data_IF_894497443315
#
_entry.id   IF_894497443315
#
_cell.length_a   1.000
_cell.length_b   1.000
_cell.length_c   1.000
_cell.angle_alpha   90.00
_cell.angle_beta   90.00
_cell.angle_gamma   90.00
#
_symmetry.space_group_name_H-M   'P 1'
#
loop_
_entity.id
_entity.type
_entity.pdbx_description
1 polymer ?
#
# COMPACT_ATOMS: atom_id res chain seq x y z
CA UNK A 1 70.95 -95.49 37.07
CA UNK A 2 67.68 -93.59 36.44
CA UNK A 3 66.36 -90.75 34.13
CA UNK A 4 63.49 -88.52 35.50
CA UNK A 5 60.85 -86.49 33.56
CA UNK A 6 59.17 -84.13 33.38
CA UNK A 7 61.72 -81.50 34.59
CA UNK A 8 62.06 -77.69 33.95
CA UNK A 9 58.38 -77.05 34.72
CA UNK A 10 55.61 -76.53 37.25
CA UNK A 11 52.04 -77.81 37.61
CA UNK A 12 48.82 -75.86 38.58
CA UNK A 13 46.20 -76.69 41.34
CA UNK A 14 43.73 -79.26 39.81
CA UNK A 15 46.33 -80.39 37.19
CA UNK A 16 47.12 -84.12 36.69
CA UNK A 17 50.83 -84.66 37.59
CA UNK A 18 52.33 -87.49 35.50
CA UNK A 19 55.96 -88.38 36.35
CA UNK A 20 58.10 -90.96 34.60
CA UNK A 21 61.31 -92.52 35.93
CA UNK A 22 63.17 -94.80 33.52
CA UNK A 23 65.26 -97.51 35.22
CA UNK A 24 68.72 -97.75 33.52
CA UNK A 25 70.05 -100.19 36.22
CA UNK A 26 72.12 -103.07 34.66
CA UNK A 27 70.14 -105.87 36.49
CA UNK A 28 67.50 -105.15 39.21
CA UNK A 29 65.63 -106.56 42.31
CA UNK A 30 62.41 -104.23 42.73
CA UNK A 31 60.62 -100.66 42.17
CA UNK A 32 59.48 -97.78 44.53
CA UNK A 33 58.13 -94.12 44.61
CA UNK A 34 58.82 -91.89 47.72
CA UNK A 35 57.71 -88.35 48.85
CA UNK A 36 60.46 -86.58 50.84
CA UNK A 37 58.88 -83.58 52.66
CA UNK A 38 61.19 -80.64 53.68
CA UNK A 39 62.93 -81.67 57.00
CA UNK A 40 61.27 -85.19 56.99
CA UNK A 41 62.27 -88.72 55.91
CA UNK A 42 61.38 -90.39 52.54
CA UNK A 43 57.74 -91.63 52.78
CA UNK A 44 56.75 -94.55 50.46
CA UNK A 45 53.87 -93.32 48.17
CA UNK A 46 53.53 -96.24 45.72
CA UNK A 47 55.67 -99.26 44.89
CA UNK A 48 55.17 -102.30 42.68
CA UNK A 49 55.92 -105.90 43.60
CA UNK A 50 55.72 -108.91 41.24
CA UNK A 51 51.91 -109.64 41.39
CA UNK A 52 50.91 -106.86 43.87
CA UNK A 53 50.66 -103.06 44.00
CA UNK A 54 50.79 -100.83 47.16
CA UNK A 55 49.22 -97.28 46.90
CA UNK A 56 49.01 -94.69 49.81
CA UNK A 57 47.39 -91.44 51.18
CA UNK A 58 47.15 -89.25 48.05
CA UNK A 59 43.88 -88.87 46.12
CA UNK A 60 43.98 -91.00 42.94
CA UNK A 61 47.74 -91.76 43.29
CA UNK A 62 48.05 -94.39 40.55
CA UNK A 63 51.09 -96.22 39.15
CA UNK A 64 51.85 -98.06 35.86
CA UNK A 65 55.13 -99.94 35.17
CA UNK A 66 56.28 -100.67 31.58
CA UNK A 67 58.23 -103.60 29.99
CA UNK A 68 61.29 -101.18 29.86
CA UNK A 69 61.29 -101.19 33.67
CA UNK A 70 59.90 -97.54 33.67
CA UNK A 71 57.72 -96.47 36.60
CA UNK A 72 55.22 -93.70 35.61
CA UNK A 73 53.44 -92.24 38.72
CA UNK A 74 50.19 -90.24 38.09
CA UNK A 75 49.22 -87.82 40.94
CA UNK A 76 45.49 -86.91 40.43
CA UNK A 77 43.74 -83.79 41.84
CA UNK A 78 46.69 -81.56 42.51
CA UNK A 79 46.57 -79.56 45.66
CA UNK A 80 49.27 -76.80 46.18
CA UNK A 81 50.44 -79.03 49.15
CA UNK A 82 51.29 -81.94 46.72
CA UNK A 83 54.28 -79.64 45.82
CA UNK A 84 57.53 -81.38 46.99
CA UNK A 85 60.35 -83.74 45.86
CA UNK A 86 59.37 -87.08 44.23
CA UNK A 87 62.01 -89.70 43.40
CA UNK A 88 62.29 -93.40 42.47
CA UNK A 89 64.14 -96.15 44.48
CA UNK A 90 65.13 -99.58 42.99
CA UNK A 91 67.23 -102.34 44.60
CA UNK A 92 70.03 -104.33 42.88
CA UNK A 93 71.67 -107.06 45.11
CA UNK A 94 71.07 -105.37 48.57
CA UNK A 95 72.04 -101.82 47.35
CA UNK A 96 69.28 -99.12 47.26
CA UNK A 97 69.71 -96.91 44.15
CA UNK A 98 68.01 -93.52 44.17
CA UNK A 99 67.24 -91.25 41.24
CA UNK A 100 67.64 -87.46 41.05
CA UNK A 101 64.70 -85.34 42.37
CA UNK A 102 61.61 -84.98 40.17
CA UNK A 103 60.49 -81.78 41.89
CA UNK A 104 56.78 -80.90 41.34
CA UNK A 105 55.72 -77.22 41.82
CA UNK A 106 51.91 -76.57 42.04
CA UNK A 107 50.33 -73.14 41.09
CA UNK A 108 47.56 -71.63 39.23
CA UNK A 109 46.93 -71.41 35.46
CA UNK A 110 45.10 -68.13 34.90
CA UNK A 111 43.13 -68.77 31.71
CA UNK A 112 40.20 -66.54 32.20
CA UNK A 113 40.82 -64.19 29.24
CA UNK A 114 38.59 -61.09 28.95
CA UNK A 115 38.49 -58.47 26.13
CA UNK A 116 36.87 -54.96 25.73
CA UNK A 117 34.96 -54.65 23.43
CA UNK A 118 33.34 -58.16 23.91
CA UNK A 119 33.54 -59.32 20.21
CA UNK A 120 33.26 -56.33 17.74
CA UNK A 121 34.22 -52.60 17.41
CA UNK A 122 32.82 -50.17 14.73
CA UNK A 123 35.95 -48.01 14.24
CA UNK A 124 35.86 -44.69 12.29
CA UNK A 125 38.90 -44.11 9.95
CA UNK A 126 41.04 -41.16 11.32
CA UNK A 127 40.08 -41.70 15.04
CA UNK A 128 42.26 -43.02 17.97
CA UNK A 129 40.91 -46.46 19.12
CA UNK A 130 42.15 -48.93 21.79
CA UNK A 131 41.43 -52.71 22.09
CA UNK A 132 42.17 -54.31 25.55
CA UNK A 133 42.98 -57.93 26.50
CA UNK A 134 42.96 -58.88 30.24
CA UNK A 135 43.22 -61.95 32.45
CA UNK A 136 42.13 -62.87 36.03
CA UNK A 137 43.59 -65.92 37.96
CA UNK A 138 47.11 -65.42 36.38
CA UNK A 139 50.17 -64.09 38.36
CA UNK A 140 52.50 -63.07 35.44
CA UNK A 141 50.58 -63.36 32.10
CA UNK A 142 52.32 -62.81 28.68
CA UNK A 143 50.01 -61.39 25.96
CA UNK A 144 50.39 -61.91 22.14
CA UNK A 145 48.33 -60.20 19.29
CA UNK A 146 47.85 -61.18 15.58
CA UNK A 147 45.38 -60.75 12.67
CA UNK A 148 43.71 -63.89 11.09
CA UNK A 149 46.11 -63.58 8.04
CA UNK A 150 49.40 -62.90 10.02
CA UNK A 151 49.99 -59.39 8.52
CA UNK A 152 51.40 -56.37 10.48
CA UNK A 153 49.00 -55.08 13.12
CA UNK A 154 49.15 -51.30 11.99
CA UNK A 155 48.86 -50.17 15.70
CA UNK A 156 50.97 -50.04 18.94
CA UNK A 157 50.98 -52.88 21.58
CA UNK A 158 51.48 -51.96 25.32
CA UNK A 159 51.78 -54.87 27.88
CA UNK A 160 51.41 -53.78 31.59
CA UNK A 161 50.38 -55.78 34.76
CA UNK A 162 47.48 -58.15 33.85
CA UNK A 163 46.40 -56.13 30.74
CA UNK A 164 47.59 -55.60 27.14
CA UNK A 165 46.34 -52.53 25.19
CA UNK A 166 46.35 -52.53 21.36
CA UNK A 167 46.13 -48.81 20.32
CA UNK A 168 45.39 -47.91 16.68
CA UNK A 169 46.16 -44.16 16.00
CA UNK A 170 45.08 -43.14 13.44
CA UNK A 171 42.57 -45.85 12.32
CA UNK A 172 43.19 -46.61 8.59
CA UNK A 173 42.09 -49.23 5.96
CA UNK A 174 45.03 -51.42 7.24
CA UNK A 175 42.95 -52.30 10.40
CA UNK A 176 39.94 -54.14 8.86
CA UNK A 177 40.90 -57.38 10.63
CA UNK A 178 39.80 -60.04 13.12
CA UNK A 179 42.41 -59.27 15.88
CA UNK A 180 43.30 -62.27 18.08
CA UNK A 181 44.68 -61.84 21.63
CA UNK A 182 46.56 -64.94 22.96
CA UNK A 183 47.10 -64.88 26.78
CA UNK A 184 49.94 -67.27 27.93
CA UNK A 185 50.09 -68.13 31.70
CA UNK A 186 53.82 -69.12 32.14
CA UNK A 187 53.52 -70.53 35.75
CA UNK A 188 51.19 -73.37 34.47
CA UNK A 189 52.08 -73.52 30.69
CA UNK A 190 48.56 -72.76 29.34
CA UNK A 191 47.29 -70.56 26.47
CA UNK A 192 43.79 -69.02 26.20
CA UNK A 193 42.69 -66.89 23.19
CA UNK A 194 39.87 -64.37 22.38
CA UNK A 195 39.19 -62.56 19.04
CA UNK A 196 37.78 -59.01 18.39
CA UNK A 197 36.42 -58.17 14.90
CA UNK A 198 37.40 -54.56 13.89
CA UNK A 199 34.81 -53.25 11.33
CA UNK A 200 35.72 -49.85 9.74
CA UNK A 201 33.73 -46.94 8.31
CA UNK A 202 34.64 -44.34 5.92
CA UNK A 203 33.97 -40.79 6.04
CA UNK A 204 33.52 -39.18 9.49
CA UNK A 205 31.77 -40.11 12.63
CA UNK A 206 28.53 -38.10 12.33
CA UNK A 207 29.17 -34.52 11.26
CA UNK A 208 27.57 -31.33 12.67
CA UNK A 209 24.01 -31.40 11.24
CA UNK A 210 23.31 -28.68 8.63
CA UNK A 211 20.00 -26.77 8.80
CA UNK A 212 18.76 -25.08 5.58
CA UNK A 213 15.54 -23.14 5.00
CA UNK A 214 13.55 -20.73 2.75
CA UNK A 215 11.24 -18.16 4.43
CA UNK A 216 7.92 -16.50 3.40
CA UNK A 217 7.69 -18.70 0.25
CA UNK A 218 4.11 -18.25 -0.81
CA UNK A 219 2.90 -17.78 2.83
CA UNK A 220 4.87 -20.73 4.25
CA UNK A 221 8.23 -21.58 5.88
CA UNK A 222 9.75 -25.01 5.02
CA UNK A 223 12.71 -26.14 7.16
CA UNK A 224 15.17 -29.04 6.48
CA UNK A 225 17.87 -30.81 8.56
CA UNK A 226 20.36 -33.13 6.91
CA UNK A 227 23.64 -34.81 7.80
CA UNK A 228 26.13 -35.40 4.97
CA UNK A 229 28.58 -37.74 6.69
CA UNK A 230 27.86 -40.64 9.09
CA UNK A 231 26.82 -44.32 8.91
CA UNK A 232 23.29 -45.36 9.89
CA UNK A 233 22.70 -41.92 11.54
CA UNK A 234 19.69 -40.74 13.61
CA UNK A 235 18.81 -37.09 13.82
CA UNK A 236 16.15 -35.40 15.94
CA UNK A 237 14.62 -31.96 15.37
CA UNK A 238 12.73 -29.39 17.23
CA UNK A 239 11.89 -26.15 18.77
CA UNK A 240 11.66 -24.16 20.84
CA UNK A 241 12.96 -27.09 22.98
CA UNK A 242 10.07 -29.43 21.91
CA UNK A 243 10.54 -32.73 19.93
CA UNK A 244 9.24 -32.49 16.29
CA UNK A 245 10.40 -35.59 14.37
CA UNK A 246 12.96 -38.38 14.69
CA UNK A 247 14.32 -39.70 11.40
CA UNK A 248 17.32 -41.49 9.82
CA UNK A 249 17.09 -39.62 6.52
CA UNK A 250 16.66 -35.81 5.99
CA UNK A 251 13.90 -34.20 8.21
CA UNK A 252 11.40 -31.63 6.78
CA UNK A 253 9.29 -29.34 8.87
CA UNK A 254 6.62 -26.91 7.42
CA UNK A 255 4.84 -24.11 9.38
CA UNK A 256 2.28 -21.50 8.43
CA UNK A 257 2.36 -18.52 10.81
CA UNK A 258 5.11 -15.86 11.05
CA UNK A 259 7.98 -17.58 12.79
CA UNK A 260 10.65 -16.63 15.39
CA UNK A 261 11.98 -19.80 16.91
CA UNK A 262 15.24 -21.59 17.81
CA UNK A 263 15.67 -24.93 16.02
CA UNK A 264 18.06 -27.66 17.17
CA UNK A 265 18.97 -30.72 15.06
CA UNK A 266 21.02 -33.57 16.54
CA UNK A 267 22.71 -36.39 14.60
CA UNK A 268 23.87 -39.55 16.33
CA UNK A 269 25.76 -42.60 15.06
CA UNK A 270 24.93 -45.51 17.45
CA UNK A 271 27.77 -47.67 15.98
CA UNK A 272 30.62 -45.16 16.82
CA UNK A 273 28.74 -43.23 19.55
CA UNK A 274 29.30 -39.91 17.64
CA UNK A 275 26.93 -37.01 18.66
CA UNK A 276 26.76 -34.03 16.20
CA UNK A 277 24.67 -30.94 17.05
CA UNK A 278 23.57 -27.62 15.41
CA UNK A 279 21.22 -24.82 16.63
CA UNK A 280 19.92 -22.09 14.30
CA UNK A 281 17.75 -19.04 15.30
CA UNK A 282 14.99 -18.84 12.62
CA UNK A 283 13.11 -15.51 12.02
CA UNK A 284 10.27 -15.26 9.40
CA UNK A 285 8.34 -11.93 9.47
CA UNK A 286 6.13 -12.03 6.36
CA UNK A 287 2.27 -12.05 6.45
CA UNK A 288 -0.69 -9.57 6.34
CA UNK A 289 0.00 -6.01 7.38
CA UNK A 290 -2.35 -3.12 7.16
CA UNK A 291 -1.88 -0.93 4.05
CA UNK A 292 -3.97 2.28 3.75
CA UNK A 293 -4.19 4.81 0.85
CA UNK A 294 -5.73 8.35 0.45
CA UNK A 295 -7.78 8.62 -1.75
CA UNK A 296 -9.45 5.18 -1.03
CA UNK A 297 -9.52 3.91 -4.70
CA UNK A 298 -9.85 6.83 -7.25
CA UNK A 299 -8.73 10.49 -7.77
CA UNK A 300 -10.29 12.85 -10.42
CA UNK A 301 -7.18 14.94 -11.17
CA UNK A 302 -7.24 18.15 -13.27
CA UNK A 303 -4.34 18.56 -15.81
CA UNK A 304 -2.07 21.53 -14.72
CA UNK A 305 -2.79 21.11 -10.92
CA UNK A 306 -0.48 19.82 -8.09
CA UNK A 307 -1.85 16.48 -6.72
CA UNK A 308 -0.53 14.05 -4.05
CA UNK A 309 -1.35 10.33 -3.54
CA UNK A 310 -0.39 8.81 -0.12
CA UNK A 311 0.32 5.19 0.92
CA UNK A 312 0.51 4.42 4.71
CA UNK A 313 0.66 1.35 6.91
CA UNK A 314 -0.06 0.59 10.62
CA UNK A 315 1.43 -2.39 12.64
CA UNK A 316 4.85 -2.06 10.82
CA UNK A 317 8.10 -0.72 12.51
CA UNK A 318 10.28 0.19 9.43
CA UNK A 319 8.07 -0.16 6.26
CA UNK A 320 9.64 0.10 2.73
CA UNK A 321 7.25 1.54 0.09
CA UNK A 322 7.35 0.83 -3.73
CA UNK A 323 5.16 2.51 -6.49
CA UNK A 324 4.41 1.42 -10.13
CA UNK A 325 1.78 1.81 -12.90
CA UNK A 326 -0.06 -1.34 -14.25
CA UNK A 327 2.14 -1.20 -17.45
CA UNK A 328 5.56 -0.55 -15.71
CA UNK A 329 6.17 2.89 -17.36
CA UNK A 330 7.79 5.92 -15.61
CA UNK A 331 5.60 7.39 -12.88
CA UNK A 332 5.78 11.11 -14.15
CA UNK A 333 5.75 12.39 -10.48
CA UNK A 334 8.07 12.56 -7.39
CA UNK A 335 8.16 9.82 -4.64
CA UNK A 336 8.93 10.85 -0.97
CA UNK A 337 9.29 8.02 1.66
CA UNK A 338 9.20 9.29 5.33
CA UNK A 339 8.38 7.44 8.63
CA UNK A 340 5.31 5.18 8.07
CA UNK A 341 4.06 7.02 4.89
CA UNK A 342 5.05 7.42 1.20
CA UNK A 343 3.77 10.44 -0.77
CA UNK A 344 3.54 10.31 -4.60
CA UNK A 345 3.37 13.99 -5.76
CA UNK A 346 2.40 14.79 -9.37
CA UNK A 347 3.28 18.46 -10.28
CA UNK A 348 2.01 19.45 -12.71
CA UNK A 349 -0.63 16.78 -13.62
CA UNK A 350 -0.24 15.84 -17.35
CA UNK A 351 -1.58 13.17 -19.82
CA UNK A 352 1.38 10.95 -18.62
CA UNK A 353 -0.51 10.25 -15.31
CA UNK A 354 -3.59 8.36 -16.58
CA UNK A 355 -2.86 5.14 -14.78
CA UNK A 356 -3.75 2.71 -12.02
CA UNK A 357 -0.89 3.53 -9.55
CA UNK A 358 -0.02 0.52 -7.33
CA UNK A 359 1.68 1.03 -3.92
CA UNK A 360 3.50 -2.07 -2.56
CA UNK A 361 4.25 -1.91 1.22
CA UNK A 362 7.14 -4.22 2.38
CA UNK A 363 7.44 -5.21 6.11
CA UNK A 364 11.18 -6.16 6.21
CA UNK A 365 10.96 -7.45 9.88
CA UNK A 366 8.25 -10.06 8.93
CA UNK A 367 9.14 -10.55 5.17
CA UNK A 368 5.55 -9.63 4.12
CA UNK A 369 4.19 -7.62 1.11
CA UNK A 370 0.76 -5.91 0.94
CA UNK A 371 -0.44 -3.92 -2.16
CA UNK A 372 -3.22 -1.29 -2.73
CA UNK A 373 -4.02 0.44 -6.12
CA UNK A 374 -5.31 4.03 -6.82
CA UNK A 375 -6.93 4.76 -10.22
CA UNK A 376 -5.91 8.31 -11.40
CA UNK A 377 -8.63 9.60 -13.84
CA UNK A 378 -7.78 12.96 -15.55
CA UNK A 379 -9.78 15.88 -17.06
CA UNK A 380 -9.58 18.28 -19.73
CA UNK A 381 -10.16 21.84 -19.64
CA UNK A 382 -10.08 23.61 -16.23
CA UNK A 383 -11.19 22.89 -12.79
CA UNK A 384 -14.44 24.82 -13.22
CA UNK A 385 -13.84 28.36 -14.46
CA UNK A 386 -15.23 31.65 -13.04
CA UNK A 387 -18.91 31.62 -14.15
CA UNK A 388 -19.65 34.26 -16.83
CA UNK A 389 -22.97 36.22 -16.56
CA UNK A 390 -24.39 37.88 -19.76
CA UNK A 391 -27.57 39.80 -20.21
CA UNK A 392 -29.67 42.23 -22.26
CA UNK A 393 -31.90 44.77 -20.52
CA UNK A 394 -35.15 46.56 -21.51
CA UNK A 395 -35.69 44.27 -24.58
CA UNK A 396 -39.35 44.67 -25.29
CA UNK A 397 -40.24 45.32 -21.58
CA UNK A 398 -38.39 42.28 -20.11
CA UNK A 399 -34.95 41.51 -18.82
CA UNK A 400 -33.44 38.06 -19.57
CA UNK A 401 -30.31 36.93 -17.63
CA UNK A 402 -27.98 33.99 -18.39
CA UNK A 403 -25.18 32.25 -16.44
CA UNK A 404 -22.85 29.78 -18.13
CA UNK A 405 -19.55 28.06 -17.41
CA UNK A 406 -17.29 27.27 -20.39
CA UNK A 407 -14.77 24.96 -18.74
CA UNK A 408 -15.37 22.21 -16.15
CA UNK A 409 -16.44 18.52 -16.01
CA UNK A 410 -19.94 17.64 -14.76
CA UNK A 411 -20.30 21.19 -13.25
CA UNK A 412 -23.20 22.40 -11.03
CA UNK A 413 -24.77 25.92 -11.50
CA UNK A 414 -26.33 27.95 -8.77
CA UNK A 415 -27.89 31.44 -9.31
CA UNK A 416 -29.74 33.94 -7.28
CA UNK A 417 -30.52 37.30 -6.02
CA UNK A 418 -30.45 39.31 -3.83
CA UNK A 419 -29.10 36.40 -1.70
CA UNK A 420 -32.10 34.13 -2.59
CA UNK A 421 -31.84 30.77 -4.48
CA UNK A 422 -33.36 30.97 -8.05
CA UNK A 423 -32.42 27.80 -9.96
CA UNK A 424 -29.91 24.98 -9.74
CA UNK A 425 -28.79 23.53 -13.07
CA UNK A 426 -25.94 21.62 -14.79
CA UNK A 427 -26.31 23.43 -18.11
CA UNK A 428 -26.66 27.22 -18.70
CA UNK A 429 -29.21 28.91 -16.30
CA UNK A 430 -31.73 31.48 -17.69
CA UNK A 431 -33.60 34.06 -15.62
CA UNK A 432 -36.33 36.40 -16.89
CA UNK A 433 -37.94 39.31 -14.93
CA UNK A 434 -40.49 41.93 -15.83
CA UNK A 435 -40.16 45.00 -13.61
CA UNK A 436 -37.33 47.59 -13.74
CA UNK A 437 -34.41 45.91 -12.08
CA UNK A 438 -31.44 46.91 -9.84
CA UNK A 439 -30.13 43.78 -8.21
CA UNK A 440 -26.84 41.96 -7.46
CA UNK A 441 -26.65 38.55 -9.14
CA UNK A 442 -24.23 35.81 -8.01
CA UNK A 443 -23.54 32.64 -10.05
CA UNK A 444 -21.45 29.80 -8.57
CA UNK A 445 -19.97 26.84 -10.48
CA UNK A 446 -18.72 23.77 -8.62
CA UNK A 447 -17.03 20.60 -9.94
CA UNK A 448 -17.76 17.88 -7.34
CA UNK A 449 -15.06 15.57 -8.89
CA UNK A 450 -12.06 17.98 -8.44
CA UNK A 451 -13.76 20.07 -5.66
CA UNK A 452 -13.28 23.21 -7.83
CA UNK A 453 -15.43 26.23 -7.02
CA UNK A 454 -16.16 28.99 -9.51
CA UNK A 455 -17.79 32.28 -8.54
CA UNK A 456 -18.82 35.59 -10.19
CA UNK A 457 -21.04 38.53 -8.95
CA UNK A 458 -22.47 41.19 -11.29
CA UNK A 459 -24.48 44.34 -10.28
CA UNK A 460 -27.47 44.52 -12.67
CA UNK A 461 -29.41 47.79 -13.34
CA UNK A 462 -32.36 48.00 -15.83
CA UNK A 463 -34.24 51.34 -15.67
CA UNK A 464 -36.84 51.04 -18.52
CA UNK A 465 -40.63 51.17 -17.95
CA UNK A 466 -43.53 53.69 -17.93
CA UNK A 467 -42.62 57.35 -17.39
CA UNK A 468 -44.91 60.33 -17.76
CA UNK A 469 -44.62 62.39 -20.98
CA UNK A 470 -46.68 65.61 -21.32
CA UNK A 471 -46.98 68.05 -24.31
CA UNK A 472 -48.48 71.60 -24.73
CA UNK A 473 -50.64 71.84 -26.81
CA UNK A 474 -52.35 68.48 -25.86
CA UNK A 475 -52.66 67.05 -29.46
CA UNK A 476 -53.09 69.86 -32.10
CA UNK A 477 -51.99 73.49 -32.85
CA UNK A 478 -53.59 75.79 -35.53
CA UNK A 479 -50.45 77.73 -36.55
CA UNK A 480 -50.61 80.89 -38.73
CA UNK A 481 -47.87 81.12 -41.45
CA UNK A 482 -45.43 84.04 -40.59
CA UNK A 483 -45.94 83.82 -36.74
CA UNK A 484 -43.50 82.59 -34.01
CA UNK A 485 -44.86 79.33 -32.44
CA UNK A 486 -43.42 76.98 -29.76
CA UNK A 487 -44.28 73.29 -29.05
CA UNK A 488 -43.19 71.91 -25.61
CA UNK A 489 -42.49 68.31 -24.48
CA UNK A 490 -42.06 67.66 -20.69
CA UNK A 491 -41.69 64.75 -18.30
CA UNK A 492 -42.38 64.18 -14.56
CA UNK A 493 -40.84 61.20 -12.57
CA UNK A 494 -37.52 61.29 -14.58
CA UNK A 495 -34.18 62.63 -13.10
CA UNK A 496 -32.19 63.19 -16.38
CA UNK A 497 -34.51 62.87 -19.42
CA UNK A 498 -33.18 63.06 -23.05
CA UNK A 499 -35.70 64.47 -25.56
CA UNK A 500 -35.82 63.61 -29.33
CA UNK A 501 -38.10 65.25 -32.02
CA UNK A 502 -38.99 63.91 -35.44
CA UNK A 503 -42.15 64.41 -37.47
CA UNK A 504 -43.89 61.44 -39.35
CA UNK A 505 -41.90 61.11 -42.69
CA UNK A 506 -38.25 61.60 -41.40
CA UNK A 507 -37.70 65.07 -43.07
CA UNK A 508 -36.03 68.17 -41.48
CA UNK A 509 -37.99 69.84 -38.66
CA UNK A 510 -37.81 73.50 -40.09
CA UNK A 511 -37.58 74.91 -36.47
CA UNK A 512 -35.08 75.16 -33.53
CA UNK A 513 -34.89 72.53 -30.69
CA UNK A 514 -33.88 73.69 -27.12
CA UNK A 515 -33.42 70.95 -24.39
CA UNK A 516 -33.27 72.33 -20.77
CA UNK A 517 -33.99 70.63 -17.36
CA UNK A 518 -37.10 68.37 -17.72
CA UNK A 519 -38.47 70.22 -20.83
CA UNK A 520 -37.70 70.42 -24.58
CA UNK A 521 -39.03 73.41 -26.59
CA UNK A 522 -39.48 73.15 -30.39
CA UNK A 523 -39.65 76.78 -31.70
CA UNK A 524 -40.79 77.45 -35.28
CA UNK A 525 -39.93 81.09 -36.34
CA UNK A 526 -41.27 81.97 -38.81
CA UNK A 527 -44.02 79.34 -39.41
CA UNK A 528 -43.91 78.27 -43.12
CA UNK A 529 -45.46 75.53 -45.36
CA UNK A 530 -42.50 73.27 -44.29
CA UNK A 531 -44.21 72.77 -40.84
CA UNK A 532 -47.48 71.06 -41.84
CA UNK A 533 -46.50 67.78 -40.06
CA UNK A 534 -47.37 65.48 -37.14
CA UNK A 535 -44.44 66.34 -34.76
CA UNK A 536 -43.45 63.33 -32.53
CA UNK A 537 -41.54 63.93 -29.25
CA UNK A 538 -39.69 60.87 -27.85
CA UNK A 539 -38.70 61.15 -24.13
CA UNK A 540 -35.84 58.73 -23.12
CA UNK A 541 -35.34 58.07 -19.34
CA UNK A 542 -31.59 57.04 -19.36
CA UNK A 543 -31.63 55.85 -15.65
CA UNK A 544 -34.38 53.21 -16.36
CA UNK A 545 -33.71 52.59 -20.15
CA UNK A 546 -37.34 53.49 -21.07
CA UNK A 547 -38.83 55.50 -23.98
CA UNK A 548 -42.27 57.22 -24.06
CA UNK A 549 -43.64 59.12 -27.15
CA UNK A 550 -46.38 61.78 -27.63
CA UNK A 551 -47.39 63.39 -31.02
CA UNK A 552 -48.64 66.99 -31.73
CA UNK A 553 -50.40 67.65 -35.10
CA UNK A 554 -49.39 71.09 -36.55
CA UNK A 555 -52.19 72.37 -38.89
CA UNK A 556 -51.32 75.58 -40.84
CA UNK A 557 -53.31 78.50 -42.27
CA UNK A 558 -52.40 80.95 -44.85
CA UNK A 559 -52.86 84.54 -44.84
CA UNK A 560 -53.17 86.32 -41.43
CA UNK A 561 -54.64 85.73 -38.15
CA UNK A 562 -57.88 87.66 -38.32
CA UNK A 563 -57.16 91.08 -39.77
CA UNK A 564 -58.41 94.44 -38.47
CA UNK A 565 -62.21 94.44 -39.40
CA UNK A 566 -63.09 96.98 -42.17
CA UNK A 567 -66.30 99.07 -41.69
CA UNK A 568 -67.80 100.64 -44.85
CA UNK A 569 -70.97 102.68 -45.21
CA UNK A 570 -73.08 105.06 -47.26
CA UNK A 571 -75.15 107.78 -45.66
CA UNK A 572 -78.44 109.59 -46.33
CA UNK A 573 -79.33 107.11 -49.17
CA UNK A 574 -83.05 107.62 -49.73
CA UNK A 575 -83.52 108.61 -46.02
CA UNK A 576 -81.55 105.62 -44.62
CA UNK A 577 -78.04 104.71 -43.40
CA UNK A 578 -76.78 101.19 -44.20
CA UNK A 579 -73.66 100.00 -42.32
CA UNK A 580 -71.48 96.94 -43.09
CA UNK A 581 -68.61 95.20 -41.25
CA UNK A 582 -66.48 92.59 -42.97
CA UNK A 583 -63.18 90.78 -42.39
CA UNK A 584 -61.16 89.79 -45.48
CA UNK A 585 -58.62 87.47 -43.89
CA UNK A 586 -59.10 84.87 -41.10
CA UNK A 587 -60.28 81.21 -40.84
CA UNK A 588 -63.78 80.55 -39.31
CA UNK A 589 -63.86 84.09 -37.87
CA UNK A 590 -66.58 85.47 -35.56
CA UNK A 591 -67.55 89.07 -35.70
CA UNK A 592 -69.53 91.34 -33.45
CA UNK A 593 -71.02 94.88 -33.72
CA UNK A 594 -72.71 97.20 -31.18
CA UNK A 595 -73.08 100.99 -30.84
CA UNK A 596 -72.91 102.61 -28.42
CA UNK A 597 -71.59 99.80 -26.23
CA UNK A 598 -74.72 97.60 -26.91
CA UNK A 599 -74.61 94.25 -28.82
CA UNK A 600 -76.33 94.39 -32.30
CA UNK A 601 -75.56 91.15 -34.15
CA UNK A 602 -73.11 88.26 -34.00
CA UNK A 603 -72.20 86.71 -37.34
CA UNK A 604 -69.50 84.70 -39.17
CA UNK A 605 -70.00 86.45 -42.50
CA UNK A 606 -70.30 90.24 -43.14
CA UNK A 607 -72.73 92.01 -40.70
CA UNK A 608 -75.26 94.60 -42.04
CA UNK A 609 -76.90 97.33 -39.97
CA UNK A 610 -79.61 99.72 -41.13
CA UNK A 611 -81.02 102.74 -39.23
CA UNK A 612 -83.54 105.42 -40.04
CA UNK A 613 -82.98 108.64 -38.11
CA UNK A 614 -80.05 111.08 -38.51
CA UNK A 615 -77.07 109.34 -36.95
CA UNK A 616 -73.95 110.36 -34.94
CA UNK A 617 -72.64 107.25 -33.26
CA UNK A 618 -69.37 105.37 -32.64
CA UNK A 619 -69.39 101.86 -34.17
CA UNK A 620 -66.98 99.11 -33.11
CA UNK A 621 -66.52 95.81 -35.01
CA UNK A 622 -64.45 92.95 -33.57
CA UNK A 623 -63.19 89.90 -35.41
CA UNK A 624 -61.88 86.87 -33.53
CA UNK A 625 -60.39 83.59 -34.78
CA UNK A 626 -61.00 80.95 -32.05
CA UNK A 627 -58.48 78.55 -33.72
CA UNK A 628 -55.43 80.92 -33.49
CA UNK A 629 -56.81 83.15 -30.70
CA UNK A 630 -56.37 86.20 -33.02
CA UNK A 631 -58.55 89.27 -32.07
CA UNK A 632 -58.97 92.08 -34.72
CA UNK A 633 -60.61 95.37 -33.82
CA UNK A 634 -61.83 98.63 -35.52
CA UNK A 635 -63.83 101.70 -34.33
CA UNK A 636 -65.28 104.28 -36.73
CA UNK A 637 -67.15 107.50 -35.73
CA UNK A 638 -70.29 107.71 -37.94
CA UNK A 639 -72.18 110.98 -38.53
CA UNK A 640 -75.25 111.17 -40.86
CA UNK A 641 -76.98 114.59 -40.72
CA UNK A 642 -79.23 113.09 -43.53
#
# INVERSE_FOLDING_TARGET
>A
KLTIESTPFNVAEGKEVLLLVHNLPQHLFGYSWYKGERVDGNRQIIGYVIGTQQATPGPAYSGREIIYPNASLLIQNIIQNDTGFYTLHVIKSDLVNEEATGQFRVYPELPKPSISSNNSKPVEDKDAVAFTCEPETQDATYLWWVNNQSLPVSPRLQLSNGNRTLTLFNVTRNDTASYKCETQNPVSARRSDSVILNVLYGPDAPTISPLNTSYRSGENLNLSCHAASNPPAQYSWFVNGTFQQSTQELFIPNITVNNSGSYTCQAHNSDTGLNRTTVTTITVYAEPPKPFITSNNSNPVEDEDAVALTCEPEIQNTTYLWWVNNQSLPVSPRLQLSNDNRTLTLLSVTRNDVGPYECGIQNELSVDHSDPVILNVLYGPDDPTISPSYTYYRPGVNLSLSCHAASNPPAQYSWLIDGNIQQHTQELFISNITEKNSGLYTCQANNSASGHSRTTVKTITVSAELPKPSISSNNSKPVEDKDAVAFTCEPEAQNTTYLWWVNGQSLPVSPRLQLSNGNRTLTLFNVTRNDARAYVCGIQNSVSANRSDPVTLDVLYGPDTPIISPPDSSYLSGANLNLSCHSASNPSPQYSWRINGIPQQHTQVLFIAKITPNNNGTYACFVSNLATGRNNSIVKSITVSA
#
